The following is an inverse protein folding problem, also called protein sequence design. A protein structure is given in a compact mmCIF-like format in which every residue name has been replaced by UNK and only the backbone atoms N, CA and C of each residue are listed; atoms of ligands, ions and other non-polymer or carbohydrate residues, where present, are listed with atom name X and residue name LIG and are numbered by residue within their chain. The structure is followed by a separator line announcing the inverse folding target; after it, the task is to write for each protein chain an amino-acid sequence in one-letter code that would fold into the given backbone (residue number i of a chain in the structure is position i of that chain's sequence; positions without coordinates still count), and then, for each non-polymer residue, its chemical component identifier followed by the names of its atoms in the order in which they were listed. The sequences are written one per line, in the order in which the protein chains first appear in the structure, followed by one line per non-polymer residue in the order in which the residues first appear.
data_IF_554278518885
#
_entry.id   IF_554278518885
#
_cell.length_a   1.000
_cell.length_b   1.000
_cell.length_c   1.000
_cell.angle_alpha   90.00
_cell.angle_beta   90.00
_cell.angle_gamma   90.00
#
_symmetry.space_group_name_H-M   'P 1'
#
loop_
_entity.id
_entity.type
_entity.pdbx_description
1 polymer ?
#
# COMPACT_ATOMS: atom_id res chain seq x y z
N UNK A 1 -53.31 -52.40 4.68
CA UNK A 1 -51.63 -51.49 4.94
C UNK A 1 -50.97 -53.05 4.44
N UNK A 2 -50.38 -53.44 3.34
CA UNK A 2 -49.63 -54.28 2.67
C UNK A 2 -48.52 -54.59 3.54
N UNK A 3 -48.31 -55.84 4.01
CA UNK A 3 -46.74 -56.56 4.97
C UNK A 3 -46.03 -55.68 4.60
N UNK A 4 -45.48 -56.04 2.44
CA UNK A 4 -44.59 -55.15 2.20
C UNK A 4 -44.14 -53.79 2.45
N UNK A 5 -44.71 -53.05 3.06
CA UNK A 5 -45.22 -51.48 3.28
C UNK A 5 -45.00 -51.06 4.72
N UNK A 6 -45.52 -52.27 5.19
CA UNK A 6 -44.48 -52.29 6.63
C UNK A 6 -43.38 -52.28 6.76
N UNK A 7 -42.98 -53.54 6.17
CA UNK A 7 -41.07 -53.95 6.58
C UNK A 7 -40.56 -53.04 5.73
N UNK A 8 -40.75 -51.84 4.63
CA UNK A 8 -40.44 -50.89 4.36
C UNK A 8 -40.26 -50.20 4.65
N UNK A 9 -41.17 -49.56 5.49
CA UNK A 9 -41.21 -48.29 6.49
C UNK A 9 -40.60 -48.36 7.82
N UNK A 10 -40.71 -49.99 8.01
CA UNK A 10 -39.64 -50.65 9.70
C UNK A 10 -38.40 -49.99 9.01
N UNK A 11 -37.83 -50.55 7.73
CA UNK A 11 -36.04 -50.35 7.06
C UNK A 11 -36.02 -48.73 7.25
N UNK A 12 -36.85 -47.93 7.01
CA UNK A 12 -36.62 -46.53 6.76
C UNK A 12 -36.27 -46.39 7.88
N UNK A 13 -37.51 -46.37 8.85
CA UNK A 13 -37.59 -46.07 10.45
C UNK A 13 -36.11 -46.39 10.81
N UNK A 14 -35.64 -47.84 10.72
CA UNK A 14 -34.18 -48.51 11.28
C UNK A 14 -32.85 -47.66 11.13
N UNK A 15 -32.74 -47.21 9.19
CA UNK A 15 -32.16 -46.53 8.48
C UNK A 15 -31.89 -44.90 9.17
N UNK A 16 -32.74 -44.23 9.48
CA UNK A 16 -33.19 -43.01 9.75
C UNK A 16 -32.42 -43.12 11.34
N UNK A 17 -32.85 -44.58 12.37
CA UNK A 17 -32.17 -44.20 13.54
C UNK A 17 -30.74 -44.32 13.61
N UNK A 18 -30.64 -45.15 12.74
CA UNK A 18 -28.87 -46.02 12.57
C UNK A 18 -28.05 -44.51 12.04
N UNK A 19 -28.78 -43.74 11.21
CA UNK A 19 -27.91 -42.47 10.46
C UNK A 19 -27.98 -41.29 11.55
N UNK A 20 -28.76 -41.26 12.17
CA UNK A 20 -29.10 -40.48 13.12
C UNK A 20 -28.21 -40.24 14.51
N UNK A 21 -27.76 -41.32 15.01
CA UNK A 21 -26.81 -41.86 15.85
C UNK A 21 -25.46 -41.88 15.09
N UNK A 22 -25.28 -41.97 13.85
CA UNK A 22 -23.86 -41.91 13.32
C UNK A 22 -23.34 -40.69 13.43
N UNK A 23 -24.81 -39.65 12.44
CA UNK A 23 -24.42 -38.23 12.43
C UNK A 23 -24.28 -37.13 13.94
N UNK A 24 -24.38 -38.02 15.00
CA UNK A 24 -24.55 -37.92 16.31
C UNK A 24 -22.80 -37.79 16.77
N UNK A 25 -22.11 -38.48 16.44
CA UNK A 25 -20.68 -38.98 16.05
C UNK A 25 -19.73 -38.16 15.41
N UNK A 26 -20.40 -37.89 14.06
CA UNK A 26 -19.67 -37.70 12.80
C UNK A 26 -20.13 -36.08 12.67
N UNK A 27 -20.83 -35.17 13.54
CA UNK A 27 -21.05 -33.79 13.48
C UNK A 27 -19.69 -33.08 14.39
N UNK A 28 -19.43 -33.85 15.58
CA UNK A 28 -18.64 -32.89 15.93
C UNK A 28 -16.63 -33.29 15.59
N UNK A 29 -16.81 -34.24 14.72
CA UNK A 29 -15.70 -34.76 14.00
C UNK A 29 -15.16 -33.80 12.92
N UNK A 30 -16.57 -33.45 12.15
CA UNK A 30 -16.23 -32.57 11.16
C UNK A 30 -16.44 -31.11 11.16
N UNK A 31 -17.17 -30.64 12.85
CA UNK A 31 -16.72 -29.30 13.18
C UNK A 31 -15.23 -29.19 13.66
N UNK A 32 -14.57 -30.21 14.46
CA UNK A 32 -13.39 -30.03 14.89
C UNK A 32 -12.34 -29.81 13.71
N UNK A 33 -12.82 -30.50 12.64
CA UNK A 33 -12.13 -30.51 10.81
C UNK A 33 -11.71 -29.04 10.76
N UNK A 34 -13.29 -28.44 10.40
CA UNK A 34 -13.90 -27.33 10.02
C UNK A 34 -13.34 -25.79 10.96
N UNK A 35 -13.06 -25.86 12.27
CA UNK A 35 -12.63 -25.20 13.19
C UNK A 35 -11.43 -25.13 13.41
N UNK A 36 -10.78 -26.60 13.14
CA UNK A 36 -9.21 -26.26 12.91
C UNK A 36 -8.68 -25.73 11.33
N UNK A 37 -9.39 -26.18 10.31
CA UNK A 37 -9.20 -25.57 9.03
C UNK A 37 -9.63 -23.72 8.99
N UNK A 38 -10.41 -23.50 9.79
CA UNK A 38 -10.58 -22.31 10.07
C UNK A 38 -9.47 -21.03 10.49
N UNK A 39 -9.15 -21.95 12.09
CA UNK A 39 -7.97 -21.57 12.56
C UNK A 39 -6.69 -21.60 12.14
N UNK A 40 -6.39 -22.47 11.19
CA UNK A 40 -4.65 -22.34 9.76
C UNK A 40 -5.28 -21.17 9.12
N UNK A 41 -6.26 -21.70 8.41
CA UNK A 41 -6.40 -19.87 7.73
C UNK A 41 -6.85 -18.25 7.91
N UNK A 42 -7.64 -18.23 8.63
CA UNK A 42 -7.40 -17.42 9.33
C UNK A 42 -5.82 -16.23 9.86
N UNK A 43 -5.54 -16.90 10.73
CA UNK A 43 -3.60 -16.36 11.06
C UNK A 43 -2.90 -16.09 9.33
N UNK A 44 -3.00 -16.84 8.73
CA UNK A 44 -2.43 -16.74 7.42
C UNK A 44 -3.09 -15.86 6.72
N UNK A 45 -4.16 -15.29 6.38
CA UNK A 45 -5.22 -14.74 5.76
C UNK A 45 -5.18 -13.52 6.68
N UNK A 46 -5.06 -13.35 8.16
CA UNK A 46 -4.40 -11.49 8.89
C UNK A 46 -2.67 -11.60 8.10
N UNK A 47 -2.11 -12.01 8.32
CA UNK A 47 -0.66 -12.15 8.00
C UNK A 47 -0.15 -11.64 6.73
N UNK A 48 -1.27 -12.37 5.38
CA UNK A 48 -1.45 -12.12 4.26
C UNK A 48 -1.92 -10.73 4.11
N UNK A 49 -2.75 -10.33 4.53
CA UNK A 49 -3.45 -8.84 4.32
C UNK A 49 -2.46 -7.65 4.82
N UNK A 50 -2.13 -8.03 6.27
CA UNK A 50 -1.35 -7.03 7.15
C UNK A 50 -0.09 -6.74 6.14
N UNK A 51 0.63 -8.16 5.42
CA UNK A 51 1.75 -7.65 5.00
C UNK A 51 1.87 -7.11 3.21
N UNK A 52 0.31 -7.56 2.64
CA UNK A 52 0.30 -6.84 1.52
C UNK A 52 -0.48 -5.88 1.19
N UNK A 53 -1.52 -5.84 2.30
CA UNK A 53 -2.53 -4.55 2.47
C UNK A 53 -2.18 -3.53 3.37
N UNK A 54 -1.49 -3.57 4.31
CA UNK A 54 -1.36 -2.60 5.16
C UNK A 54 -2.06 -2.03 5.57
N UNK A 55 -2.51 -2.67 6.55
CA UNK A 55 -4.32 -2.45 7.18
C UNK A 55 -4.32 -1.59 7.82
N UNK A 56 -4.89 -0.09 6.89
CA UNK A 56 -4.97 1.26 7.46
C UNK A 56 -6.45 1.26 8.33
N UNK A 57 -5.99 0.78 9.38
CA UNK A 57 -7.27 0.91 10.76
C UNK A 57 -6.86 2.75 10.84
N UNK A 58 -7.86 3.09 10.89
CA UNK A 58 -8.19 4.83 10.74
C UNK A 58 -8.66 4.69 12.57
N UNK A 59 -8.28 4.13 13.42
CA UNK A 59 -8.49 4.82 14.39
C UNK A 59 -9.32 6.10 14.71
N UNK A 60 -10.76 6.43 14.34
CA UNK A 60 -11.37 7.47 14.30
C UNK A 60 -11.07 7.84 15.89
N UNK A 61 -10.36 9.17 16.03
CA UNK A 61 -10.66 9.65 17.24
C UNK A 61 -11.34 10.19 17.93
N UNK A 62 -12.25 9.52 18.61
CA UNK A 62 -13.45 10.29 19.61
C UNK A 62 -13.09 11.76 20.23
N UNK A 63 -13.70 12.63 20.10
CA UNK A 63 -13.76 13.92 20.18
C UNK A 63 -13.78 14.43 21.83
N UNK A 64 -13.48 14.33 22.47
CA UNK A 64 -13.53 14.71 24.00
C UNK A 64 -12.27 15.04 24.40
N UNK A 65 -11.86 16.03 25.02
CA UNK A 65 -12.22 17.42 25.84
C UNK A 65 -11.01 17.61 26.91
N UNK A 66 -10.78 19.33 26.49
CA UNK A 66 -9.97 20.37 27.24
C UNK A 66 -8.94 19.44 28.62
N UNK A 67 -7.87 20.00 28.22
CA UNK A 67 -7.05 21.12 29.42
C UNK A 67 -5.68 20.64 29.48
N UNK A 68 -5.12 22.46 29.25
CA UNK A 68 -4.55 23.16 29.26
C UNK A 68 -2.99 22.35 30.16
N UNK A 69 -1.73 22.83 29.69
CA UNK A 69 -0.53 23.04 30.55
C UNK A 69 0.38 21.54 30.24
N UNK A 70 1.51 21.53 30.92
CA UNK A 70 2.35 22.42 31.17
C UNK A 70 4.32 22.52 30.34
N UNK A 71 4.59 23.76 30.32
CA UNK A 71 6.39 23.56 29.77
C UNK A 71 7.29 23.25 31.04
N UNK A 72 8.41 22.93 30.81
CA UNK A 72 9.71 22.72 31.63
C UNK A 72 10.87 22.51 30.85
N UNK A 73 11.56 23.40 30.27
CA UNK A 73 12.18 24.26 30.67
C UNK A 73 13.77 24.00 31.40
N UNK A 74 14.43 24.18 30.50
CA UNK A 74 16.03 24.71 31.16
C UNK A 74 16.78 25.19 29.88
N UNK A 75 16.63 26.45 30.66
CA UNK A 75 17.27 27.91 30.11
C UNK A 75 19.03 27.30 30.62
N UNK A 76 19.78 27.66 29.38
CA UNK A 76 21.11 28.32 29.72
C UNK A 76 21.59 29.54 28.45
N UNK A 77 21.57 30.72 29.02
CA UNK A 77 21.60 31.85 28.20
C UNK A 77 23.28 32.95 28.04
N UNK A 78 23.57 33.44 27.20
CA UNK A 78 24.89 34.19 27.32
C UNK A 78 25.76 33.39 26.68
N UNK A 79 26.68 33.74 25.60
CA UNK A 79 26.95 35.59 24.94
C UNK A 79 27.53 35.64 23.78
N UNK A 80 27.47 36.44 23.05
CA UNK A 80 28.36 36.33 21.47
C UNK A 80 28.93 38.15 21.43
N UNK A 81 30.10 38.19 21.44
CA UNK A 81 31.05 38.52 20.62
C UNK A 81 32.25 37.92 19.88
N UNK A 82 33.05 38.00 19.13
CA UNK A 82 33.14 38.83 17.99
C UNK A 82 33.75 38.24 16.21
N UNK A 83 34.45 38.46 15.50
CA UNK A 83 35.06 38.57 14.37
C UNK A 83 36.40 38.34 14.69
N UNK A 84 37.40 37.53 13.95
CA UNK A 84 38.86 38.26 13.11
C UNK A 84 38.95 36.70 12.12
N UNK A 85 39.27 37.60 10.49
CA UNK A 85 40.15 36.91 9.54
C UNK A 85 40.81 36.29 9.48
N UNK A 86 40.75 34.54 8.57
CA UNK A 86 41.92 34.43 7.31
C UNK A 86 42.85 33.82 7.90
N UNK A 87 43.71 32.75 6.65
CA UNK A 87 43.24 32.39 5.55
C UNK A 87 44.07 31.01 5.01
N UNK A 88 43.10 29.70 5.16
CA UNK A 88 43.75 28.48 4.42
C UNK A 88 42.62 28.11 3.52
N UNK A 89 42.69 27.85 2.28
CA UNK A 89 44.11 26.76 1.42
C UNK A 89 43.59 26.14 0.99
N UNK A 90 43.06 25.21 0.22
CA UNK A 90 42.79 24.02 -0.56
C UNK A 90 42.79 23.06 -0.06
N UNK A 91 41.16 22.66 0.11
CA UNK A 91 41.15 21.45 0.06
C UNK A 91 40.03 20.94 -0.84
N UNK A 92 40.54 20.41 -2.12
CA UNK A 92 39.91 19.76 -3.03
C UNK A 92 39.52 18.09 -2.83
N UNK A 93 38.74 17.01 -2.99
CA UNK A 93 38.78 16.27 -2.88
C UNK A 93 38.45 14.87 -1.42
N UNK A 94 37.34 15.71 -0.04
CA UNK A 94 36.58 14.78 0.55
C UNK A 94 35.45 15.06 0.92
N UNK A 95 35.05 16.01 -0.23
CA UNK A 95 33.19 15.90 -0.50
C UNK A 95 32.65 14.41 -0.93
N UNK A 96 33.00 14.40 -2.00
CA UNK A 96 32.64 13.07 -3.05
C UNK A 96 32.03 12.01 -2.66
N UNK A 97 32.79 11.32 -1.50
CA UNK A 97 32.67 10.36 -0.99
C UNK A 97 31.74 9.87 -0.18
N UNK A 98 31.40 11.56 0.81
CA UNK A 98 29.96 11.58 1.08
C UNK A 98 28.39 11.65 0.69
N UNK A 99 28.80 12.57 -0.29
CA UNK A 99 27.71 12.79 -1.58
C UNK A 99 27.23 11.60 -2.04
N UNK A 100 28.10 10.64 -2.36
CA UNK A 100 27.86 9.50 -3.46
C UNK A 100 27.06 8.25 -2.25
N UNK A 101 28.25 8.13 -1.30
CA UNK A 101 27.09 7.21 -0.24
C UNK A 101 25.99 7.88 0.22
N UNK A 102 25.32 8.80 0.38
CA UNK A 102 24.15 9.76 0.24
C UNK A 102 23.48 9.31 -0.58
N UNK A 103 24.00 9.51 -1.66
CA UNK A 103 22.79 9.77 -2.83
C UNK A 103 22.77 7.89 -3.02
N UNK A 104 23.45 7.12 -3.22
CA UNK A 104 23.24 5.65 -3.24
C UNK A 104 21.97 5.08 -2.49
N UNK A 105 22.38 5.76 -0.91
CA UNK A 105 21.24 5.42 0.10
C UNK A 105 20.10 6.03 -0.37
N UNK A 106 20.25 7.33 -0.71
CA UNK A 106 18.54 7.71 -1.28
C UNK A 106 18.06 7.04 -2.27
N UNK A 107 18.82 6.45 -2.93
CA UNK A 107 18.76 5.83 -4.40
C UNK A 107 17.66 3.92 -4.17
N UNK A 108 18.43 4.04 -3.10
CA UNK A 108 17.86 2.44 -2.68
C UNK A 108 16.85 2.82 -1.62
N UNK A 109 16.22 4.06 -1.08
CA UNK A 109 15.08 4.23 -0.15
C UNK A 109 14.38 4.62 -1.24
N UNK A 110 14.15 5.51 -2.70
CA UNK A 110 13.63 5.31 -3.81
C UNK A 110 12.93 3.82 -4.32
N UNK A 111 13.78 3.17 -4.50
CA UNK A 111 13.96 1.47 -4.90
C UNK A 111 12.75 0.70 -3.99
N UNK A 112 13.50 1.03 -2.79
CA UNK A 112 12.27 0.55 -1.74
C UNK A 112 11.09 0.61 -1.48
N UNK A 113 10.78 2.17 -1.62
CA UNK A 113 9.68 3.03 -2.02
C UNK A 113 8.73 2.44 -2.61
N UNK A 114 9.44 2.31 -4.19
CA UNK A 114 8.66 1.82 -5.55
C UNK A 114 8.66 0.62 -4.92
N UNK A 115 8.69 -0.88 -4.66
CA UNK A 115 8.63 -2.11 -4.72
C UNK A 115 7.49 -1.93 -3.70
N UNK A 116 7.62 -1.64 -2.54
CA UNK A 116 6.97 -1.54 -1.09
C UNK A 116 5.46 -1.38 -1.35
N UNK A 117 5.36 0.12 -1.68
CA UNK A 117 4.01 0.87 -1.56
C UNK A 117 3.78 1.99 -2.70
N UNK A 118 4.65 2.09 -4.07
CA UNK A 118 4.45 2.78 -5.02
C UNK A 118 3.71 2.44 -6.18
N UNK A 119 3.97 0.52 -6.21
CA UNK A 119 3.74 -0.31 -7.94
C UNK A 119 2.65 -0.27 -7.19
N UNK A 120 1.51 -0.76 -6.25
CA UNK A 120 0.52 -1.26 -5.53
C UNK A 120 -0.41 0.08 -5.81
N UNK A 121 0.33 1.20 -5.16
CA UNK A 121 -0.31 2.63 -5.53
C UNK A 121 -0.67 3.23 -6.62
N UNK A 122 0.44 2.89 -7.72
CA UNK A 122 -0.30 3.06 -8.96
C UNK A 122 -1.16 2.26 -9.93
N UNK A 123 -0.85 0.99 -9.58
CA UNK A 123 -2.23 0.31 -9.76
C UNK A 123 -3.48 0.47 -9.36
N UNK A 124 -3.77 0.51 -8.39
CA UNK A 124 -4.97 1.43 -7.76
C UNK A 124 -5.33 2.86 -8.82
N UNK A 125 -4.52 3.52 -9.04
CA UNK A 125 -4.95 5.09 -9.30
C UNK A 125 -4.86 4.40 -11.08
N UNK A 126 -4.20 3.70 -11.14
CA UNK A 126 -4.50 3.13 -12.99
C UNK A 126 -6.08 2.05 -12.97
N UNK A 127 -6.42 1.85 -12.29
CA UNK A 127 -8.28 1.22 -12.38
C UNK A 127 -8.44 2.16 -12.19
N UNK A 128 -8.56 2.93 -11.54
CA UNK A 128 -9.56 4.02 -10.90
C UNK A 128 -9.53 5.01 -12.25
N UNK A 129 -8.71 5.33 -13.13
CA UNK A 129 -8.50 6.19 -14.47
C UNK A 129 -9.27 5.14 -15.61
N UNK A 130 -8.59 3.84 -15.55
CA UNK A 130 -9.43 2.85 -16.60
C UNK A 130 -10.84 2.73 -16.15
N UNK A 131 -11.80 2.38 -15.30
CA UNK A 131 -13.06 2.43 -14.98
C UNK A 131 -13.66 4.19 -15.43
N UNK A 132 -12.94 4.88 -15.57
CA UNK A 132 -13.10 6.36 -16.10
C UNK A 132 -12.74 6.73 -18.03
N UNK A 133 -12.51 5.32 -18.61
CA UNK A 133 -12.13 5.71 -20.11
C UNK A 133 -10.49 6.12 -20.30
N UNK A 134 -9.61 6.83 -19.08
CA UNK A 134 -8.74 7.52 -19.35
C UNK A 134 -7.63 6.63 -18.78
N UNK A 135 -6.85 6.97 -19.86
CA UNK A 135 -5.16 6.27 -20.22
C UNK A 135 -3.80 6.73 -19.53
N UNK A 136 -4.05 8.23 -18.93
CA UNK A 136 -2.99 9.23 -19.19
C UNK A 136 -3.19 10.00 -17.52
N UNK A 137 -1.88 10.42 -17.40
CA UNK A 137 -2.15 10.93 -15.36
C UNK A 137 -0.66 11.91 -15.25
N UNK A 138 -0.34 12.34 -14.95
CA UNK A 138 0.88 13.45 -14.19
C UNK A 138 1.32 13.45 -12.94
N UNK A 139 2.28 12.77 -12.15
CA UNK A 139 2.59 12.87 -10.78
C UNK A 139 3.63 13.85 -11.02
N UNK A 140 3.32 14.58 -10.11
CA UNK A 140 4.06 15.97 -9.16
C UNK A 140 5.45 15.74 -8.43
N UNK A 141 6.08 16.49 -8.14
CA UNK A 141 7.66 16.24 -7.16
C UNK A 141 7.05 15.86 -5.76
N UNK A 142 5.76 16.93 -5.61
CA UNK A 142 5.07 16.44 -4.41
C UNK A 142 4.21 15.16 -4.22
N UNK A 143 4.18 14.51 -4.85
CA UNK A 143 3.37 12.87 -5.09
C UNK A 143 1.69 13.13 -5.53
N UNK A 144 1.20 14.37 -6.12
CA UNK A 144 0.06 14.45 -5.78
C UNK A 144 -0.08 14.09 -7.57
N UNK A 145 -1.04 13.20 -7.67
CA UNK A 145 -1.55 12.24 -8.71
C UNK A 145 -2.74 13.16 -9.65
N UNK A 146 -2.69 13.28 -10.89
CA UNK A 146 -3.98 14.45 -11.33
C UNK A 146 -3.90 13.96 -12.98
N UNK A 147 -4.98 14.24 -13.36
CA UNK A 147 -5.26 13.36 -14.50
C UNK A 147 -5.93 14.89 -15.78
N UNK A 148 -6.50 15.05 -16.69
CA UNK A 148 -6.82 15.87 -17.28
C UNK A 148 -8.20 15.48 -18.21
N UNK A 149 -9.12 17.12 -17.74
CA UNK A 149 -10.83 16.66 -17.83
C UNK A 149 -11.13 18.01 -19.32
N UNK A 150 -11.97 18.33 -19.70
CA UNK A 150 -12.56 19.23 -20.48
C UNK A 150 -12.31 20.66 -19.97
N UNK A 151 -12.82 20.57 -18.22
CA UNK A 151 -12.68 21.46 -17.56
C UNK A 151 -11.24 21.30 -16.98
N UNK A 152 -10.00 21.32 -17.34
CA UNK A 152 -8.66 20.98 -16.60
C UNK A 152 -8.36 20.45 -16.14
N UNK A 153 -7.20 19.73 -14.94
CA UNK A 153 -6.92 18.93 -14.34
C UNK A 153 -7.37 18.90 -13.17
N UNK A 154 -7.58 17.25 -12.89
CA UNK A 154 -8.37 16.95 -11.33
C UNK A 154 -7.35 16.06 -10.39
N UNK A 155 -7.23 16.15 -9.62
CA UNK A 155 -6.45 15.31 -8.29
C UNK A 155 -7.11 13.61 -8.57
N UNK A 156 -6.57 12.48 -8.77
CA UNK A 156 -6.98 11.08 -8.41
C UNK A 156 -6.48 10.34 -7.12
N UNK A 157 -5.54 11.27 -6.83
CA UNK A 157 -4.75 10.61 -5.79
C UNK A 157 -3.48 10.81 -5.29
N UNK A 158 -2.84 10.64 -4.48
CA UNK A 158 -1.66 11.03 -3.67
C UNK A 158 -0.52 9.83 -3.46
N UNK A 159 1.11 9.92 -3.84
CA UNK A 159 1.80 8.78 -3.44
C UNK A 159 2.45 9.26 -2.10
N UNK A 160 2.47 8.61 -1.45
CA UNK A 160 2.77 9.19 0.27
C UNK A 160 4.48 8.79 0.34
N UNK A 161 5.08 9.55 0.52
CA UNK A 161 6.65 9.45 0.62
C UNK A 161 7.07 9.24 -0.81
N UNK A 162 6.55 9.78 -1.83
CA UNK A 162 7.05 10.33 -2.88
C UNK A 162 8.34 10.58 -2.97
N UNK A 163 9.14 9.93 -4.00
CA UNK A 163 11.02 10.14 -3.43
C UNK A 163 11.08 11.48 -4.30
N UNK A 164 10.51 13.06 -4.62
CA UNK A 164 10.00 13.63 -5.99
C UNK A 164 11.89 14.21 -6.56
N UNK A 165 12.91 13.55 -5.52
CA UNK A 165 13.76 14.12 -5.88
C UNK A 165 14.71 13.39 -7.11
N UNK A 166 14.37 12.11 -6.65
CA UNK A 166 14.62 10.66 -7.73
C UNK A 166 13.71 10.62 -8.43
N UNK A 167 12.87 11.70 -9.32
CA UNK A 167 11.53 10.90 -10.20
C UNK A 167 11.92 10.80 -11.51
N UNK A 168 13.36 10.96 -11.53
CA UNK A 168 13.45 10.49 -12.93
C UNK A 168 14.21 8.53 -12.46
N UNK A 169 14.44 8.07 -11.97
CA UNK A 169 14.97 7.18 -11.38
C UNK A 169 13.26 5.99 -11.30
N UNK A 170 12.52 6.47 -10.26
CA UNK A 170 11.35 5.97 -10.44
C UNK A 170 10.01 6.00 -11.81
N UNK A 171 10.80 7.27 -12.90
CA UNK A 171 10.42 7.02 -13.92
C UNK A 171 10.76 5.87 -15.02
N UNK A 172 12.45 5.23 -14.48
CA UNK A 172 12.77 3.85 -14.91
C UNK A 172 12.17 3.10 -14.77
N UNK A 173 11.56 2.92 -13.77
CA UNK A 173 11.00 1.51 -12.98
C UNK A 173 9.20 1.64 -13.07
N UNK A 174 9.16 2.84 -13.23
CA UNK A 174 7.91 2.63 -14.01
C UNK A 174 7.63 2.67 -15.69
N UNK A 175 8.42 2.76 -16.19
CA UNK A 175 9.05 2.19 -17.78
C UNK A 175 9.02 0.61 -17.58
N UNK A 176 9.95 -0.14 -16.69
CA UNK A 176 10.59 -1.40 -16.47
C UNK A 176 8.80 -2.00 -16.33
N UNK A 177 7.79 -1.80 -15.52
CA UNK A 177 6.83 -2.14 -15.49
C UNK A 177 5.64 -1.95 -16.74
N UNK A 178 6.56 -1.27 -18.14
CA UNK A 178 5.37 -1.13 -18.82
C UNK A 178 4.91 0.05 -19.40
N UNK A 179 4.89 0.97 -18.59
CA UNK A 179 4.57 2.32 -18.83
C UNK A 179 4.86 3.06 -19.52
N UNK A 180 4.70 3.81 -20.51
CA UNK A 180 5.04 4.93 -21.05
C UNK A 180 5.52 6.21 -20.10
N UNK A 181 6.63 6.42 -19.70
CA UNK A 181 6.75 7.79 -19.20
C UNK A 181 7.64 8.72 -19.44
N UNK A 182 6.98 9.81 -19.52
CA UNK A 182 7.91 11.33 -19.88
C UNK A 182 7.81 12.19 -18.95
N UNK A 183 8.86 12.66 -19.02
CA UNK A 183 9.67 13.58 -17.96
C UNK A 183 9.04 15.13 -18.59
N UNK A 184 8.37 15.80 -18.10
CA UNK A 184 8.36 17.12 -18.14
C UNK A 184 8.19 18.44 -16.92
N UNK A 185 9.53 18.86 -16.80
CA UNK A 185 9.64 19.75 -16.22
C UNK A 185 9.94 19.70 -14.33
N UNK A 186 8.35 19.56 -14.22
CA UNK A 186 7.69 19.31 -12.52
C UNK A 186 7.09 18.34 -12.29
N UNK A 187 6.83 17.45 -13.63
CA UNK A 187 5.61 16.53 -13.62
C UNK A 187 5.98 14.95 -14.44
N UNK A 188 6.28 14.43 -13.65
CA UNK A 188 6.06 12.32 -14.83
C UNK A 188 4.73 12.92 -15.25
N UNK A 189 4.33 12.85 -16.61
CA UNK A 189 3.38 12.64 -17.49
C UNK A 189 3.67 10.86 -17.65
N UNK A 190 2.80 9.86 -17.51
CA UNK A 190 2.35 8.79 -17.62
C UNK A 190 1.12 8.31 -18.42
N UNK A 191 1.48 7.60 -19.77
CA UNK A 191 0.83 6.58 -20.43
C UNK A 191 0.44 5.08 -20.25
N UNK A 192 -0.40 4.39 -20.62
CA UNK A 192 -0.52 3.47 -20.91
C UNK A 192 -2.26 2.79 -21.89
N UNK A 193 -1.64 1.71 -22.57
CA UNK A 193 -2.28 1.32 -23.66
C UNK A 193 -1.90 1.65 -25.08
N UNK A 194 -2.67 1.68 -25.99
CA UNK A 194 -2.30 1.96 -27.54
C UNK A 194 -2.55 3.41 -27.86
N UNK A 195 -1.77 4.19 -27.55
CA UNK A 195 -2.46 5.48 -28.48
C UNK A 195 -2.36 5.39 -29.88
N UNK A 196 -4.26 5.80 -30.07
CA UNK A 196 -4.08 5.97 -31.09
C UNK A 196 -3.76 7.60 -31.60
N UNK A 197 -2.54 7.15 -32.22
CA UNK A 197 -1.79 8.58 -32.78
C UNK A 197 -3.22 9.16 -33.70
N UNK A 198 -3.24 10.66 -32.63
CA UNK A 198 -4.00 11.30 -33.63
C UNK A 198 -3.44 12.24 -34.49
N UNK A 199 -4.14 11.57 -35.65
CA UNK A 199 -3.42 12.25 -36.81
C UNK A 199 -4.47 13.58 -37.26
#
# INVERSE_FOLDING_TARGET
MNIKQIETLAAIFLGCALGSIILQFAAPILLAILVSGASLTVPFLIYHLFVRKGWRIRLEREKDGSVTQKEEEIESTWDKPEETNRPKASEQNHVNEQEENDSESEEEAAMLWYNETGRSRLDEIVQKLNSRGVTRCWIRSDGICSYRTAKGFRRIGIFYGYPGKLSALIAGLMREDGLTVMEQKRYLRLSWGREEEAA
#
